data_IF_729742675455
#
_entry.id   IF_729742675455
#
_cell.length_a   1.000
_cell.length_b   1.000
_cell.length_c   1.000
_cell.angle_alpha   90.00
_cell.angle_beta   90.00
_cell.angle_gamma   90.00
#
_symmetry.space_group_name_H-M   'P 1'
#
loop_
_entity.id
_entity.type
_entity.pdbx_description
1 polymer ?
#
# COMPACT_ATOMS: atom_id res chain seq x y z
N UNK A 1 -2.20 -0.30 21.31
CA UNK A 1 -3.13 -1.10 20.76
C UNK A 1 -4.60 -0.33 21.25
N UNK A 2 -4.81 0.33 22.76
CA UNK A 2 -6.03 0.70 23.14
C UNK A 2 -5.97 2.41 22.58
N UNK A 3 -5.27 3.33 22.25
CA UNK A 3 -5.33 4.59 21.18
C UNK A 3 -6.04 4.28 19.78
N UNK A 4 -5.59 3.04 19.01
CA UNK A 4 -6.12 2.74 17.47
C UNK A 4 -6.97 2.59 17.83
N UNK A 5 -7.67 1.82 18.71
CA UNK A 5 -9.34 1.75 18.31
C UNK A 5 -9.97 2.80 19.10
N UNK A 6 -9.37 3.44 20.35
CA UNK A 6 -10.58 4.85 20.39
C UNK A 6 -10.48 5.99 19.39
N UNK A 7 -9.59 6.02 18.38
CA UNK A 7 -9.53 7.13 17.13
C UNK A 7 -10.40 6.24 16.26
N UNK A 8 -10.14 4.86 16.05
CA UNK A 8 -11.21 4.55 15.00
C UNK A 8 -12.86 4.45 15.40
N UNK A 9 -13.07 4.31 16.58
CA UNK A 9 -14.14 4.71 16.64
C UNK A 9 -14.81 6.26 17.02
N UNK A 10 -13.85 7.27 17.47
CA UNK A 10 -14.25 8.66 16.43
C UNK A 10 -14.08 9.02 15.59
N UNK A 11 -13.32 7.91 15.15
CA UNK A 11 -13.25 8.40 13.29
C UNK A 11 -14.54 8.13 12.54
N UNK A 12 -15.42 7.05 13.02
CA UNK A 12 -16.40 6.64 12.52
C UNK A 12 -17.80 7.81 13.14
N UNK A 13 -17.55 8.24 14.33
CA UNK A 13 -18.41 9.79 14.51
C UNK A 13 -18.48 10.96 13.52
N UNK A 14 -16.67 10.85 13.29
CA UNK A 14 -16.75 12.26 12.72
C UNK A 14 -16.76 11.96 10.95
N UNK A 15 -17.09 10.90 10.97
CA UNK A 15 -17.45 10.55 9.41
C UNK A 15 -18.74 11.25 9.00
N UNK A 16 -19.90 10.71 10.32
CA UNK A 16 -21.53 10.93 10.03
C UNK A 16 -21.51 12.46 10.52
N UNK A 17 -20.21 13.58 10.64
CA UNK A 17 -20.21 14.80 11.30
C UNK A 17 -19.15 15.42 10.24
N UNK A 18 -18.98 15.34 9.06
CA UNK A 18 -18.77 15.73 7.70
C UNK A 18 -19.76 16.84 7.65
N UNK A 19 -19.80 17.86 7.42
CA UNK A 19 -21.28 17.97 6.73
C UNK A 19 -21.34 17.48 5.07
N UNK A 20 -22.18 16.37 5.09
CA UNK A 20 -22.72 15.68 4.11
C UNK A 20 -23.20 17.02 3.34
N UNK A 21 -23.11 17.80 1.87
CA UNK A 21 -23.05 18.40 1.11
C UNK A 21 -24.95 18.44 1.91
N UNK A 22 -25.33 19.87 2.71
CA UNK A 22 -26.18 20.17 2.95
C UNK A 22 -26.90 20.59 1.41
N UNK A 23 -28.07 20.53 1.53
CA UNK A 23 -29.32 20.91 0.71
C UNK A 23 -28.58 21.92 -0.25
N UNK A 24 -28.89 22.90 -1.48
CA UNK A 24 -28.69 23.25 -2.00
C UNK A 24 -29.41 24.95 -1.81
N UNK A 25 -30.47 24.81 -0.68
CA UNK A 25 -31.79 25.39 -0.44
C UNK A 25 -31.37 26.66 0.54
N UNK A 26 -30.74 26.36 1.28
CA UNK A 26 -30.36 27.31 2.46
C UNK A 26 -28.71 28.22 1.99
N UNK A 27 -29.48 29.32 1.65
CA UNK A 27 -28.40 30.53 1.14
C UNK A 27 -27.21 30.64 2.18
N UNK A 28 -26.78 30.25 3.28
CA UNK A 28 -25.41 30.48 4.04
C UNK A 28 -24.27 29.91 2.83
N UNK A 29 -23.24 30.93 3.15
CA UNK A 29 -21.84 30.97 2.41
C UNK A 29 -21.47 29.36 2.90
N UNK A 30 -21.50 28.14 2.09
CA UNK A 30 -20.36 27.05 2.44
C UNK A 30 -19.48 27.17 3.24
N UNK A 31 -18.51 28.03 2.98
CA UNK A 31 -17.15 28.45 3.30
C UNK A 31 -17.03 28.97 5.08
N UNK A 32 -18.44 29.58 5.22
CA UNK A 32 -18.54 30.38 6.60
C UNK A 32 -18.91 28.57 7.52
N UNK A 33 -19.53 28.34 7.25
CA UNK A 33 -20.25 26.85 7.67
C UNK A 33 -19.06 25.64 7.84
N UNK A 34 -17.81 25.47 7.22
CA UNK A 34 -16.75 24.48 6.82
C UNK A 34 -16.22 25.29 7.84
N UNK A 35 -15.47 26.78 7.98
CA UNK A 35 -14.64 27.32 9.07
C UNK A 35 -15.07 27.33 10.47
N UNK A 36 -16.36 27.28 10.23
CA UNK A 36 -16.58 27.32 12.05
C UNK A 36 -17.00 25.25 12.47
N UNK A 37 -17.02 24.77 11.44
CA UNK A 37 -17.02 23.71 11.83
C UNK A 37 -15.54 23.07 11.85
N UNK A 38 -14.32 23.31 11.23
CA UNK A 38 -13.08 23.70 11.37
C UNK A 38 -12.37 24.39 12.61
N UNK A 39 -13.28 25.06 13.69
CA UNK A 39 -12.98 25.92 14.78
C UNK A 39 -13.31 24.90 15.94
N UNK A 40 -14.61 24.57 15.32
CA UNK A 40 -15.52 23.66 16.65
C UNK A 40 -14.44 22.15 16.97
N UNK A 41 -13.43 21.92 15.97
CA UNK A 41 -12.68 20.57 15.76
C UNK A 41 -11.31 20.89 15.87
N UNK A 42 -10.73 21.87 15.82
CA UNK A 42 -9.45 22.45 15.89
C UNK A 42 -8.58 21.44 17.10
N UNK A 43 -9.15 20.94 18.15
CA UNK A 43 -8.21 20.57 18.67
C UNK A 43 -7.82 19.34 18.66
N UNK A 44 -9.37 17.69 18.15
CA UNK A 44 -9.31 17.22 17.59
C UNK A 44 -8.53 16.35 16.31
N UNK A 45 -8.42 17.22 15.56
CA UNK A 45 -8.23 17.72 14.16
C UNK A 45 -6.43 17.98 14.35
N UNK A 46 -5.94 18.52 15.19
CA UNK A 46 -4.15 18.46 15.49
C UNK A 46 -3.78 17.40 15.71
N UNK A 47 -4.34 16.86 16.91
CA UNK A 47 -4.06 15.54 17.50
C UNK A 47 -4.24 14.08 16.06
N UNK A 48 -5.18 14.24 15.68
CA UNK A 48 -5.22 13.29 14.76
C UNK A 48 -4.41 13.84 13.46
N UNK A 49 -4.01 14.70 13.21
CA UNK A 49 -2.78 14.86 12.54
C UNK A 49 -1.48 14.55 13.21
N UNK A 50 -1.62 15.15 14.09
CA UNK A 50 -0.17 14.22 15.03
C UNK A 50 0.29 13.23 14.55
N UNK A 51 -0.77 12.31 15.25
CA UNK A 51 -0.67 10.84 14.71
C UNK A 51 -0.50 10.97 13.62
N UNK A 52 -1.44 11.21 12.64
CA UNK A 52 -0.74 10.49 11.22
C UNK A 52 0.54 11.14 10.89
N UNK A 53 0.51 11.98 11.41
CA UNK A 53 2.41 12.50 11.59
C UNK A 53 3.37 11.41 11.96
N UNK A 54 3.26 10.97 13.09
CA UNK A 54 4.04 10.05 13.58
C UNK A 54 3.90 8.50 12.76
N UNK A 55 2.79 8.21 12.53
CA UNK A 55 2.63 6.95 11.44
C UNK A 55 3.08 6.84 10.35
N UNK A 56 3.31 8.53 9.41
CA UNK A 56 3.99 8.51 7.99
C UNK A 56 5.44 8.64 8.45
N UNK A 57 5.65 8.85 9.41
CA UNK A 57 7.06 9.33 9.13
C UNK A 57 7.64 7.63 9.93
N UNK A 58 7.28 7.22 10.76
CA UNK A 58 7.28 5.68 11.23
C UNK A 58 7.65 4.69 10.18
N UNK A 59 6.15 5.01 9.14
CA UNK A 59 6.41 3.68 8.16
C UNK A 59 7.31 4.36 7.15
N UNK A 60 7.58 5.56 6.30
CA UNK A 60 8.41 6.52 5.96
C UNK A 60 9.54 5.58 5.77
N UNK A 61 10.47 5.47 7.09
CA UNK A 61 11.47 5.45 7.77
C UNK A 61 11.40 3.71 7.58
N UNK A 62 10.77 2.98 7.47
CA UNK A 62 10.54 1.72 7.90
C UNK A 62 10.64 0.86 6.73
N UNK A 63 10.42 1.90 5.25
CA UNK A 63 9.97 1.50 3.78
C UNK A 63 11.52 1.64 3.32
N UNK A 64 12.41 2.74 3.64
CA UNK A 64 13.76 3.29 3.73
C UNK A 64 14.58 1.76 4.23
N UNK A 65 14.72 1.16 5.16
CA UNK A 65 15.34 0.40 5.01
C UNK A 65 14.64 -0.95 4.72
N UNK A 66 13.41 -1.28 4.21
CA UNK A 66 13.46 -2.33 3.83
C UNK A 66 13.71 -2.03 2.42
N UNK A 67 13.73 -0.95 1.63
CA UNK A 67 14.17 -0.93 0.45
C UNK A 67 15.90 -1.21 0.32
N UNK A 68 16.17 -0.32 1.21
CA UNK A 68 17.73 -1.06 1.01
C UNK A 68 18.15 -2.36 1.44
N UNK A 69 17.62 -3.24 2.52
CA UNK A 69 17.64 -4.22 2.68
C UNK A 69 17.05 -5.19 1.12
N UNK A 70 16.05 -4.91 0.31
CA UNK A 70 15.77 -5.80 -0.88
C UNK A 70 16.37 -5.31 -1.83
N UNK A 71 16.71 -4.45 -1.91
CA UNK A 71 18.10 -3.87 -3.52
C UNK A 71 19.54 -4.41 -2.48
N UNK A 72 19.80 -4.63 -1.65
CA UNK A 72 21.05 -5.16 -1.28
C UNK A 72 20.77 -7.23 -1.54
N UNK A 73 19.79 -7.55 -1.07
CA UNK A 73 19.69 -8.85 -1.58
C UNK A 73 19.14 -9.47 -3.14
N UNK A 74 18.46 -8.21 -3.59
CA UNK A 74 18.59 -8.14 -5.38
C UNK A 74 20.00 -8.05 -5.66
N UNK A 75 21.24 -7.02 -5.13
CA UNK A 75 22.45 -6.99 -5.79
C UNK A 75 23.34 -8.16 -5.61
N UNK A 76 22.77 -8.91 -4.25
CA UNK A 76 23.35 -10.10 -4.33
C UNK A 76 23.12 -10.96 -4.70
N UNK A 77 22.08 -11.52 -5.52
CA UNK A 77 21.11 -12.81 -6.25
C UNK A 77 21.97 -11.92 -7.44
N UNK A 78 21.82 -10.64 -7.75
CA UNK A 78 22.40 -10.71 -9.55
C UNK A 78 24.36 -10.67 -9.69
N UNK A 79 24.90 -10.04 -8.85
CA UNK A 79 26.49 -10.61 -8.63
C UNK A 79 26.78 -12.18 -8.51
N UNK A 80 25.75 -12.89 -8.03
CA UNK A 80 26.14 -14.23 -8.01
C UNK A 80 26.29 -15.12 -9.35
N UNK A 81 27.58 -15.83 -9.36
CA UNK A 81 27.59 -16.50 -10.70
C UNK A 81 26.51 -17.57 -11.23
N UNK A 82 25.43 -18.33 -10.22
CA UNK A 82 24.64 -18.89 -10.45
C UNK A 82 23.45 -18.12 -10.28
N UNK A 83 23.73 -17.07 -9.75
CA UNK A 83 22.25 -16.29 -9.07
C UNK A 83 20.96 -16.13 -9.38
N UNK A 84 20.95 -16.56 -11.07
CA UNK A 84 19.63 -16.58 -11.62
C UNK A 84 19.44 -18.22 -12.47
N UNK A 85 20.20 -19.02 -11.86
CA UNK A 85 20.39 -20.70 -12.31
C UNK A 85 19.54 -21.20 -11.80
N UNK A 86 18.94 -21.25 -10.20
CA UNK A 86 17.96 -21.73 -9.59
C UNK A 86 16.89 -21.09 -9.55
N UNK A 87 15.67 -21.57 -10.14
CA UNK A 87 14.26 -21.38 -9.46
C UNK A 87 14.09 -20.52 -8.13
N UNK A 88 14.44 -21.11 -7.24
CA UNK A 88 14.38 -20.37 -5.86
C UNK A 88 14.97 -19.12 -6.00
N UNK A 89 16.01 -18.80 -6.35
CA UNK A 89 16.43 -17.71 -6.38
C UNK A 89 15.79 -16.54 -7.53
N UNK A 90 15.01 -16.84 -8.56
CA UNK A 90 14.42 -16.32 -9.59
C UNK A 90 13.50 -15.76 -8.57
N UNK A 91 12.22 -16.85 -8.19
CA UNK A 91 11.06 -16.43 -6.97
C UNK A 91 11.61 -15.14 -5.76
N UNK A 92 12.88 -15.58 -5.65
CA UNK A 92 13.48 -14.45 -4.76
C UNK A 92 13.61 -12.85 -5.08
N UNK A 93 14.16 -13.12 -6.42
CA UNK A 93 14.48 -11.69 -6.83
C UNK A 93 13.29 -11.06 -7.38
N UNK A 94 11.97 -12.08 -8.09
CA UNK A 94 10.60 -11.55 -8.00
C UNK A 94 10.27 -11.13 -6.68
N UNK A 95 10.05 -11.63 -5.39
CA UNK A 95 10.10 -11.28 -4.54
C UNK A 95 10.56 -9.96 -3.87
N UNK A 96 12.00 -10.07 -3.95
CA UNK A 96 12.73 -8.74 -3.58
C UNK A 96 12.17 -7.17 -4.63
N UNK A 97 11.97 -7.44 -5.51
CA UNK A 97 11.40 -6.39 -6.94
C UNK A 97 9.95 -6.11 -6.65
N UNK A 98 9.04 -6.82 -5.75
CA UNK A 98 7.75 -6.55 -5.62
C UNK A 98 7.93 -6.02 -3.94
N UNK A 99 9.04 -6.21 -2.92
CA UNK A 99 9.16 -5.20 -1.72
C UNK A 99 9.90 -3.99 -2.16
N UNK A 100 10.69 -3.78 -3.36
CA UNK A 100 11.02 -2.67 -3.51
C UNK A 100 10.13 -1.56 -3.95
N UNK A 101 9.08 -2.10 -4.88
CA UNK A 101 8.00 -1.38 -5.32
C UNK A 101 7.30 -0.78 -4.40
N UNK A 102 6.80 -1.95 -3.77
CA UNK A 102 5.90 -1.70 -2.58
C UNK A 102 6.19 0.07 -1.45
N UNK A 103 7.59 -0.30 -1.03
CA UNK A 103 8.25 0.12 -0.13
C UNK A 103 8.66 1.58 -0.66
N UNK A 104 8.70 1.88 -2.25
CA UNK A 104 9.21 2.96 -2.70
C UNK A 104 7.59 3.50 -3.06
N UNK A 105 6.43 3.16 -2.94
CA UNK A 105 5.12 3.94 -2.91
C UNK A 105 4.84 4.11 -1.81
N UNK A 106 5.39 3.27 -0.49
CA UNK A 106 4.64 4.27 0.73
C UNK A 106 5.48 5.09 1.23
N UNK A 107 7.02 4.97 0.79
CA UNK A 107 7.77 6.47 0.97
C UNK A 107 7.64 7.24 0.30
N UNK A 108 6.39 7.06 -0.73
CA UNK A 108 5.89 8.56 -1.27
C UNK A 108 4.12 8.57 -0.99
N UNK A 109 3.86 7.94 0.25
CA UNK A 109 2.59 7.80 0.58
C UNK A 109 2.46 9.60 0.83
N UNK A 110 2.58 10.17 1.64
CA UNK A 110 2.22 11.71 2.37
C UNK A 110 2.27 12.49 0.84
N UNK A 111 3.03 12.30 -0.42
CA UNK A 111 2.92 13.48 -1.02
C UNK A 111 1.51 12.84 -2.24
N UNK A 112 1.73 11.85 -2.21
CA UNK A 112 0.33 11.33 -3.24
C UNK A 112 -1.09 11.83 -2.97
N UNK A 113 -1.00 12.32 -2.00
CA UNK A 113 -2.67 12.72 -0.82
C UNK A 113 -3.02 14.42 -1.58
N UNK A 114 -4.26 13.82 -2.25
CA UNK A 114 -5.15 14.92 -2.70
C UNK A 114 -4.93 16.38 -1.26
N UNK A 115 -4.43 17.46 -2.52
CA UNK A 115 -3.66 18.88 -1.80
C UNK A 115 -5.10 19.64 -0.92
N UNK A 116 -6.59 18.74 -1.36
CA UNK A 116 -7.82 19.41 -0.37
C UNK A 116 -7.54 18.73 1.44
N UNK A 117 -6.72 17.65 1.31
CA UNK A 117 -6.90 17.19 2.44
C UNK A 117 -5.12 17.64 3.12
N UNK A 118 -4.94 18.57 2.76
CA UNK A 118 -4.07 19.39 3.45
C UNK A 118 -3.91 19.31 5.04
N UNK A 119 -5.42 20.25 5.48
CA UNK A 119 -6.06 19.82 6.95
C UNK A 119 -6.16 19.04 7.76
N UNK A 120 -6.13 17.41 7.15
CA UNK A 120 -6.06 16.63 8.06
C UNK A 120 -4.71 15.57 7.75
N UNK A 121 -3.79 15.61 6.71
CA UNK A 121 -2.69 15.14 6.28
C UNK A 121 -1.38 15.87 6.40
N UNK A 122 -0.29 15.77 6.62
CA UNK A 122 0.46 16.54 6.37
C UNK A 122 1.73 15.87 4.92
N UNK A 123 2.16 17.22 4.48
CA UNK A 123 2.52 16.80 3.04
C UNK A 123 1.94 16.40 1.61
N UNK A 124 0.35 16.56 1.93
CA UNK A 124 -0.09 16.50 0.63
C UNK A 124 -0.27 17.31 0.19
N UNK A 125 0.26 17.05 -1.30
CA UNK A 125 1.00 18.02 -2.65
C UNK A 125 -0.40 17.32 -3.85
N UNK A 126 -0.24 16.21 -3.67
CA UNK A 126 -1.00 14.97 -5.29
C UNK A 126 -2.49 15.80 -5.37
N UNK A 127 -3.47 14.49 -6.33
CA UNK A 127 -4.22 14.66 -6.29
C UNK A 127 -4.98 13.60 -6.75
N UNK A 128 -6.52 13.15 -6.69
CA UNK A 128 -7.09 12.43 -6.84
C UNK A 128 -6.21 10.73 -7.67
N UNK A 129 -6.12 11.48 -8.95
CA UNK A 129 -5.07 10.43 -9.84
C UNK A 129 -3.82 9.75 -9.06
N UNK A 130 -2.60 11.08 -8.54
CA UNK A 130 -1.67 10.07 -8.15
C UNK A 130 -2.52 9.12 -7.09
N UNK A 131 -3.21 9.50 -6.00
CA UNK A 131 -3.73 8.87 -4.68
C UNK A 131 -3.60 7.57 -5.28
N UNK A 132 -5.09 7.34 -6.32
CA UNK A 132 -5.46 6.20 -6.82
C UNK A 132 -4.41 5.08 -7.94
N UNK A 133 -3.45 5.93 -8.31
CA UNK A 133 -2.08 5.45 -9.04
C UNK A 133 -1.04 4.55 -7.88
N UNK A 134 -0.93 5.42 -6.56
CA UNK A 134 -0.20 5.05 -5.22
C UNK A 134 -1.07 3.80 -4.67
N UNK A 135 -1.98 4.03 -4.36
CA UNK A 135 -3.08 2.42 -4.08
C UNK A 135 -2.53 1.81 -4.60
N UNK A 136 -3.12 1.65 -5.92
CA UNK A 136 -2.38 0.89 -6.95
C UNK A 136 -1.19 -0.02 -6.98
N UNK A 137 -0.66 0.78 -6.93
CA UNK A 137 0.99 0.22 -6.74
C UNK A 137 1.20 -0.54 -5.45
N UNK A 138 0.70 0.11 -4.48
CA UNK A 138 0.92 -0.22 -2.91
C UNK A 138 -0.12 -1.96 -2.76
N UNK A 139 -1.27 -1.97 -2.87
CA UNK A 139 -1.96 -3.25 -3.25
C UNK A 139 -1.58 -4.49 -4.20
N UNK A 140 -0.59 -3.61 -5.01
CA UNK A 140 0.25 -5.17 -6.53
C UNK A 140 1.14 -5.24 -6.01
N UNK A 141 2.23 -4.38 -5.28
CA UNK A 141 2.80 -4.79 -4.77
C UNK A 141 3.14 -5.93 -3.00
N UNK A 142 2.01 -5.60 -2.54
CA UNK A 142 1.32 -5.97 -1.35
C UNK A 142 1.02 -7.63 -1.88
N UNK A 143 0.13 -7.67 -2.63
CA UNK A 143 -0.19 -9.31 -3.23
C UNK A 143 0.90 -9.80 -4.15
N UNK A 144 1.49 -8.84 -4.46
CA UNK A 144 2.48 -9.53 -5.93
C UNK A 144 3.64 -10.69 -4.33
N UNK A 145 4.26 -9.79 -3.36
CA UNK A 145 4.79 -10.45 -2.17
C UNK A 145 4.46 -11.33 -1.37
N UNK A 146 2.95 -11.72 -1.44
CA UNK A 146 2.65 -12.67 -0.35
C UNK A 146 2.84 -13.57 -1.58
N UNK A 147 2.03 -13.57 -2.46
CA UNK A 147 1.81 -14.75 -3.82
C UNK A 147 3.45 -15.64 -4.02
N UNK A 148 4.42 -14.47 -3.98
CA UNK A 148 6.08 -14.90 -4.19
C UNK A 148 6.08 -15.98 -2.83
N UNK A 149 5.93 -15.04 -2.01
CA UNK A 149 6.21 -16.35 -0.65
C UNK A 149 5.68 -17.23 -0.85
N UNK A 150 4.38 -17.79 -0.76
CA UNK A 150 3.25 -18.86 -0.74
C UNK A 150 3.83 -19.84 -2.12
N UNK A 151 4.11 -19.44 -3.69
CA UNK A 151 5.45 -19.84 -3.93
C UNK A 151 6.89 -20.66 -3.79
N UNK A 152 7.35 -19.48 -3.20
CA UNK A 152 8.67 -20.00 -2.13
C UNK A 152 8.23 -21.84 -1.66
N UNK A 153 7.19 -21.16 -0.55
CA UNK A 153 6.65 -22.20 0.67
C UNK A 153 6.32 -23.98 -0.67
N UNK A 154 5.64 -23.47 -1.82
CA UNK A 154 5.13 -24.72 -2.67
C UNK A 154 6.40 -25.74 -3.48
N UNK A 155 7.10 -24.07 -4.00
CA UNK A 155 8.95 -24.87 -4.83
C UNK A 155 9.64 -25.51 -3.21
N UNK A 156 9.92 -25.28 -2.31
CA UNK A 156 10.33 -26.09 -1.72
C UNK A 156 9.80 -27.38 -0.98
N UNK A 157 8.49 -27.53 -1.15
CA UNK A 157 7.61 -28.65 -0.61
C UNK A 157 7.89 -29.87 -1.82
N UNK A 158 7.78 -28.93 -3.02
CA UNK A 158 8.21 -29.88 -4.48
C UNK A 158 9.50 -30.59 -4.58
N UNK A 159 10.47 -29.54 -4.10
CA UNK A 159 12.06 -29.95 -3.79
C UNK A 159 11.88 -31.04 -3.27
N UNK A 160 11.61 -30.66 -1.68
CA UNK A 160 11.49 -32.35 -0.63
C UNK A 160 11.18 -33.14 -0.89
N UNK A 161 9.87 -33.35 -1.64
CA UNK A 161 8.98 -33.95 -1.99
C UNK A 161 9.23 -34.83 -3.14
N UNK A 162 8.65 -34.38 -4.00
CA UNK A 162 9.21 -34.67 -5.63
C UNK A 162 10.30 -34.25 -6.47
N UNK A 163 11.16 -34.45 -5.56
CA UNK A 163 12.74 -33.87 -6.13
C UNK A 163 13.15 -34.71 -7.72
N UNK A 164 12.75 -35.89 -7.97
CA UNK A 164 12.68 -36.78 -9.29
C UNK A 164 12.36 -35.65 -10.67
N UNK A 165 10.91 -35.52 -10.58
CA UNK A 165 10.17 -35.05 -11.18
C UNK A 165 10.56 -33.06 -12.22
N UNK A 166 11.40 -33.31 -12.66
CA UNK A 166 11.91 -31.85 -13.27
C UNK A 166 10.88 -31.06 -14.40
N UNK A 167 10.40 -31.89 -14.80
CA UNK A 167 8.76 -31.13 -15.53
C UNK A 167 8.13 -30.69 -14.14
N UNK A 168 7.53 -31.03 -13.27
CA UNK A 168 6.77 -30.44 -12.21
C UNK A 168 7.06 -29.42 -11.54
N UNK A 169 8.73 -28.91 -11.67
CA UNK A 169 9.40 -28.41 -11.14
C UNK A 169 9.09 -26.78 -11.88
N UNK A 170 9.33 -27.26 -13.67
CA UNK A 170 9.48 -26.02 -14.20
C UNK A 170 8.02 -25.16 -14.66
N UNK A 171 6.96 -26.51 -14.05
CA UNK A 171 5.17 -26.22 -14.46
C UNK A 171 5.07 -25.05 -13.28
N UNK A 172 6.06 -25.62 -12.48
CA UNK A 172 5.23 -25.34 -11.06
C UNK A 172 6.25 -23.41 -11.14
N UNK A 173 6.92 -23.08 -11.61
CA UNK A 173 8.02 -21.70 -11.68
C UNK A 173 7.30 -20.71 -12.71
N UNK A 174 6.61 -21.48 -14.17
CA UNK A 174 6.02 -20.66 -14.96
C UNK A 174 4.95 -20.03 -14.03
N UNK A 175 3.71 -21.45 -13.40
CA UNK A 175 2.64 -21.28 -12.67
C UNK A 175 2.89 -19.92 -11.99
N UNK A 176 3.74 -20.23 -10.61
CA UNK A 176 4.41 -19.33 -9.73
C UNK A 176 4.38 -17.72 -10.05
N UNK A 177 5.25 -17.82 -11.31
CA UNK A 177 5.19 -16.04 -11.54
C UNK A 177 3.97 -15.45 -12.64
N UNK A 178 3.05 -16.32 -13.23
CA UNK A 178 1.79 -15.74 -13.73
C UNK A 178 0.84 -15.77 -12.59
N UNK A 179 0.65 -16.57 -11.82
CA UNK A 179 -0.39 -16.64 -10.26
C UNK A 179 0.35 -14.73 -9.99
N UNK A 180 1.59 -14.98 -9.20
CA UNK A 180 2.06 -13.53 -8.63
C UNK A 180 2.29 -12.28 -9.20
N UNK A 181 1.99 -12.42 -10.26
CA UNK A 181 1.88 -11.02 -11.33
C UNK A 181 0.42 -10.75 -11.88
N UNK A 182 -0.10 -11.63 -12.33
CA UNK A 182 -1.62 -11.95 -12.92
C UNK A 182 -2.90 -11.82 -11.90
N UNK A 183 -2.26 -12.28 -10.75
CA UNK A 183 -3.79 -11.78 -9.82
C UNK A 183 -3.71 -10.77 -9.01
N UNK A 184 -2.16 -10.16 -9.13
CA UNK A 184 -2.26 -8.78 -7.90
C UNK A 184 -2.46 -7.72 -9.36
N UNK A 185 -2.46 -7.51 -10.21
CA UNK A 185 -2.91 -6.70 -11.68
C UNK A 185 -4.50 -6.46 -11.59
N UNK A 186 -4.53 -8.01 -11.71
CA UNK A 186 -6.48 -8.01 -12.04
C UNK A 186 -6.86 -7.50 -11.20
N UNK A 187 -6.68 -7.02 -9.91
CA UNK A 187 -7.28 -7.32 -8.69
C UNK A 187 -7.01 -5.84 -8.52
N UNK A 188 -6.18 -5.23 -8.87
CA UNK A 188 -5.28 -3.88 -8.72
C UNK A 188 -6.10 -2.82 -9.93
N UNK A 189 -6.27 -3.54 -10.69
CA UNK A 189 -7.31 -3.02 -12.14
C UNK A 189 -9.00 -2.75 -11.72
N UNK A 190 -9.85 -4.04 -11.20
CA UNK A 190 -10.77 -4.08 -10.78
C UNK A 190 -10.49 -2.84 -9.32
N UNK A 191 -10.02 -2.57 -8.36
CA UNK A 191 -9.91 -1.71 -7.32
C UNK A 191 -10.16 -0.56 -8.39
N UNK A 192 -9.12 -0.09 -9.21
CA UNK A 192 -9.18 1.16 -9.99
C UNK A 192 -10.58 1.57 -10.91
N UNK A 193 -10.85 0.43 -11.46
CA UNK A 193 -12.53 0.69 -12.26
C UNK A 193 -13.58 0.76 -11.19
N UNK A 194 -13.43 0.03 -10.40
CA UNK A 194 -14.58 0.62 -9.28
C UNK A 194 -14.27 1.67 -8.26
N UNK A 195 -13.43 2.34 -8.63
CA UNK A 195 -13.20 3.37 -7.74
C UNK A 195 -12.78 3.60 -6.14
N UNK A 196 -12.76 2.10 -5.98
CA UNK A 196 -12.42 1.85 -4.28
C UNK A 196 -11.39 2.73 -3.73
N UNK A 197 -10.21 2.99 -4.38
CA UNK A 197 -9.47 3.81 -3.82
C UNK A 197 -9.52 4.78 -3.22
N UNK A 198 -10.07 5.04 -1.84
CA UNK A 198 -10.10 6.42 -1.40
C UNK A 198 -8.64 7.02 -0.88
N UNK A 199 -8.56 7.95 -0.56
CA UNK A 199 -7.37 9.20 0.16
C UNK A 199 -6.86 8.73 1.60
N UNK A 200 -7.69 7.93 1.99
CA UNK A 200 -7.55 7.85 3.68
C UNK A 200 -7.23 6.01 3.40
N UNK A 201 -6.85 5.52 2.28
CA UNK A 201 -5.90 4.12 2.04
C UNK A 201 -6.93 3.13 2.39
N UNK A 202 -8.54 3.23 2.63
CA UNK A 202 -9.02 2.09 2.95
C UNK A 202 -9.55 1.21 1.57
N UNK A 203 -9.19 0.18 1.13
CA UNK A 203 -10.27 -0.50 0.25
C UNK A 203 -11.26 -1.47 1.06
#
# INVERSE_FOLDING_TARGET
>A
LTSSAIIGQQMSVVEDQIPVVADPTEGGNLNDSFAHWLEQNAEWISDFRQVRKVFIITRSISGIISLVSSITMACLICRSKNGLSKTSQRLLFGLSVSNIIYSFAWSIFSVSVPQEMRYLIWGARGNQGTCDAQAFVILVGALAGVFYNCSLCVYYLCVLKYSRVQKLIFKVEICSHVVSIGYPLLFGIVGLATKAFNPFGSI
#
